data_IF_216319633905
#
_entry.id   IF_216319633905
#
_cell.length_a   1.000
_cell.length_b   1.000
_cell.length_c   1.000
_cell.angle_alpha   90.00
_cell.angle_beta   90.00
_cell.angle_gamma   90.00
#
_symmetry.space_group_name_H-M   'P 1'
#
loop_
_entity.id
_entity.type
_entity.pdbx_description
1 polymer ?
#
# COMPACT_ATOMS: atom_id res chain seq x y z
N UNK A 1 22.36 6.85 17.86
CA UNK A 1 21.01 6.74 17.62
C UNK A 1 20.64 7.97 16.40
N UNK A 2 21.57 9.28 16.00
CA UNK A 2 21.88 10.11 14.75
C UNK A 2 22.34 9.07 13.53
N UNK A 3 23.35 8.36 13.73
CA UNK A 3 23.32 7.14 12.46
C UNK A 3 22.77 6.48 12.16
N UNK A 4 21.37 5.80 12.40
CA UNK A 4 20.26 5.15 12.46
C UNK A 4 19.92 6.08 11.75
N UNK A 5 19.50 7.49 12.48
CA UNK A 5 18.19 8.67 11.57
C UNK A 5 18.36 9.02 10.64
N UNK A 6 20.00 9.37 9.95
CA UNK A 6 20.82 9.71 8.95
C UNK A 6 20.64 8.37 7.85
N UNK A 7 20.64 6.91 7.60
CA UNK A 7 20.67 6.05 7.32
C UNK A 7 19.10 5.67 6.83
N UNK A 8 18.04 6.09 7.79
CA UNK A 8 16.78 5.82 7.26
C UNK A 8 16.38 6.95 6.47
N UNK A 9 17.12 7.98 6.54
CA UNK A 9 16.62 9.56 5.47
C UNK A 9 17.28 9.38 4.32
N UNK A 10 18.46 9.11 4.31
CA UNK A 10 18.93 8.70 2.79
C UNK A 10 19.47 7.15 1.92
N UNK A 11 18.50 6.16 3.02
CA UNK A 11 18.26 4.87 3.01
C UNK A 11 18.61 4.38 1.35
N UNK A 12 19.43 4.15 0.42
CA UNK A 12 19.49 2.94 -0.41
C UNK A 12 18.15 2.71 -1.39
N UNK A 13 17.81 2.84 -2.57
CA UNK A 13 16.61 2.34 -3.18
C UNK A 13 16.86 0.56 -2.70
N UNK A 14 18.35 0.50 -3.43
CA UNK A 14 18.35 -1.17 -3.51
C UNK A 14 18.43 -1.76 -1.74
N UNK A 15 19.04 -0.95 -1.01
CA UNK A 15 18.53 -1.35 0.78
C UNK A 15 16.52 -1.66 0.64
N UNK A 16 16.26 -0.25 0.73
CA UNK A 16 14.40 -0.86 0.42
C UNK A 16 13.90 -1.50 0.00
N UNK A 17 14.56 -2.35 -1.12
CA UNK A 17 13.93 -3.10 -1.82
C UNK A 17 14.39 -4.73 -1.51
N UNK A 18 15.58 -4.52 -0.83
CA UNK A 18 16.24 -5.86 -0.09
C UNK A 18 15.33 -5.78 1.32
N UNK A 19 15.29 -4.76 1.58
CA UNK A 19 14.55 -5.23 3.10
C UNK A 19 12.47 -5.84 2.26
N UNK A 20 12.11 -5.31 1.49
CA UNK A 20 11.05 -5.38 0.55
C UNK A 20 10.93 -6.82 0.21
N UNK A 21 11.61 -7.62 -0.72
CA UNK A 21 11.78 -8.63 -1.31
C UNK A 21 12.28 -10.13 -0.52
N UNK A 22 13.57 -9.56 0.29
CA UNK A 22 14.16 -10.25 1.62
C UNK A 22 12.66 -10.75 2.68
N UNK A 23 12.16 -9.63 2.68
CA UNK A 23 11.45 -9.87 4.03
C UNK A 23 10.07 -11.09 3.40
N UNK A 24 9.34 -10.68 2.20
CA UNK A 24 9.00 -11.87 1.60
C UNK A 24 9.44 -13.41 1.10
N UNK A 25 11.12 -12.99 0.74
CA UNK A 25 11.63 -14.24 0.87
C UNK A 25 11.95 -15.02 1.88
N UNK A 26 12.00 -14.41 2.99
CA UNK A 26 12.37 -15.01 4.32
C UNK A 26 11.48 -15.66 5.06
N UNK A 27 10.08 -14.87 4.96
CA UNK A 27 9.04 -15.49 5.87
C UNK A 27 8.11 -16.40 5.19
N UNK A 28 8.55 -16.88 3.65
CA UNK A 28 7.86 -17.47 2.72
C UNK A 28 9.21 -19.13 2.94
N UNK A 29 10.22 -18.38 2.84
CA UNK A 29 11.07 -19.59 3.42
C UNK A 29 10.77 -20.60 5.14
N UNK A 30 10.60 -19.30 5.97
CA UNK A 30 10.30 -19.69 7.07
C UNK A 30 8.97 -20.77 6.95
N UNK A 31 7.77 -20.02 6.42
CA UNK A 31 6.84 -21.08 6.39
C UNK A 31 6.55 -22.45 5.17
N UNK A 32 7.47 -22.74 4.32
CA UNK A 32 8.05 -23.57 3.46
C UNK A 32 8.06 -24.55 4.76
N UNK A 33 9.27 -24.36 5.63
CA UNK A 33 9.82 -25.33 6.64
C UNK A 33 8.84 -25.69 7.57
N UNK A 34 7.75 -25.52 7.21
CA UNK A 34 6.81 -25.83 8.90
C UNK A 34 6.42 -27.25 7.66
N UNK A 35 5.57 -28.26 8.95
CA UNK A 35 5.23 -29.08 8.07
C UNK A 35 4.27 -29.02 7.62
N UNK A 36 4.39 -29.88 6.30
CA UNK A 36 3.24 -29.64 5.23
C UNK A 36 1.82 -29.70 5.63
N UNK A 37 1.43 -30.88 7.30
CA UNK A 37 0.58 -31.06 7.34
C UNK A 37 -0.56 -29.98 7.67
N UNK A 38 0.08 -28.59 8.05
CA UNK A 38 -0.56 -27.38 8.08
C UNK A 38 -0.90 -26.69 6.61
N UNK A 39 -0.51 -27.08 5.81
CA UNK A 39 -0.71 -26.97 4.09
C UNK A 39 -0.80 -27.50 3.23
N UNK A 40 -2.45 -27.63 2.85
CA UNK A 40 -2.69 -28.74 2.22
C UNK A 40 -3.69 -28.44 0.33
N UNK A 41 -2.35 -27.16 -0.03
CA UNK A 41 -2.29 -26.74 -1.21
C UNK A 41 -1.24 -26.51 -2.02
N UNK A 42 -1.27 -26.32 -3.16
CA UNK A 42 -0.14 -26.31 -4.22
C UNK A 42 0.21 -24.64 -4.13
N UNK A 43 1.14 -24.17 -3.42
CA UNK A 43 1.84 -23.32 -2.44
C UNK A 43 2.17 -22.08 -4.09
N UNK A 44 3.32 -23.19 -4.22
CA UNK A 44 3.35 -22.26 -5.91
C UNK A 44 2.41 -21.51 -7.01
N UNK A 45 1.50 -22.16 -7.16
CA UNK A 45 0.29 -22.05 -7.77
C UNK A 45 -0.23 -20.83 -7.63
N UNK A 46 -0.84 -20.87 -5.79
CA UNK A 46 -1.21 -20.04 -5.51
C UNK A 46 0.04 -18.42 -5.50
N UNK A 47 0.90 -18.53 -4.92
CA UNK A 47 1.67 -17.37 -5.42
C UNK A 47 1.68 -16.81 -6.38
N UNK A 48 1.68 -17.77 -7.73
CA UNK A 48 1.63 -17.05 -8.79
C UNK A 48 0.66 -16.05 -9.43
N UNK A 49 -0.24 -16.58 -8.52
CA UNK A 49 -1.99 -15.83 -8.66
C UNK A 49 -1.24 -14.34 -8.12
N UNK A 50 -0.65 -14.49 -6.87
CA UNK A 50 -0.53 -13.51 -5.96
C UNK A 50 0.28 -12.56 -6.53
N UNK A 51 1.19 -12.96 -6.98
CA UNK A 51 2.42 -12.29 -7.56
C UNK A 51 1.74 -11.27 -8.82
N UNK A 52 1.18 -11.91 -9.53
CA UNK A 52 0.51 -11.36 -11.22
C UNK A 52 -0.50 -10.17 -10.41
N UNK A 53 -1.16 -10.35 -9.29
CA UNK A 53 -2.22 -9.12 -8.80
C UNK A 53 -0.95 -8.23 -8.17
N UNK A 54 -0.36 -8.69 -7.22
CA UNK A 54 0.69 -7.88 -6.90
C UNK A 54 1.84 -6.62 -7.98
N UNK A 55 1.93 -7.34 -9.02
CA UNK A 55 2.83 -6.95 -10.01
C UNK A 55 2.06 -5.82 -10.66
N UNK A 56 1.25 -6.34 -10.93
CA UNK A 56 -0.14 -5.22 -11.28
C UNK A 56 -0.59 -4.28 -10.79
N UNK A 57 -0.62 -4.13 -9.45
CA UNK A 57 -0.83 -3.08 -8.33
C UNK A 57 0.43 -2.23 -8.26
N UNK A 58 1.76 -2.81 -7.94
CA UNK A 58 2.34 -2.46 -8.15
C UNK A 58 2.79 -0.97 -9.23
N UNK A 59 2.50 -1.31 -10.70
CA UNK A 59 2.49 -0.78 -12.13
C UNK A 59 1.66 -0.01 -12.07
N UNK A 60 0.47 0.18 -11.37
CA UNK A 60 -0.78 1.02 -11.17
C UNK A 60 0.17 1.72 -10.41
N UNK A 61 0.48 1.71 -8.57
CA UNK A 61 0.48 2.50 -7.94
C UNK A 61 2.12 3.63 -8.50
N UNK A 62 2.71 2.74 -8.81
CA UNK A 62 4.18 3.81 -9.67
C UNK A 62 3.52 4.84 -10.36
N UNK A 63 2.90 4.53 -11.00
CA UNK A 63 2.20 5.82 -12.06
C UNK A 63 1.17 6.65 -11.73
N UNK A 64 0.64 6.25 -10.29
CA UNK A 64 -0.19 6.91 -10.05
C UNK A 64 0.33 7.61 -8.70
N UNK A 65 1.53 7.35 -7.82
CA UNK A 65 2.79 7.95 -7.52
C UNK A 65 3.24 9.06 -7.69
N UNK A 66 3.38 9.23 -9.46
CA UNK A 66 4.15 10.46 -10.12
C UNK A 66 2.61 11.52 -10.07
N UNK A 67 1.90 11.05 -10.28
CA UNK A 67 0.68 11.69 -10.03
C UNK A 67 0.41 12.38 -8.70
N UNK A 68 0.87 11.67 -8.05
CA UNK A 68 0.14 12.79 -6.64
C UNK A 68 1.75 13.04 -6.14
N UNK A 69 3.08 12.92 -6.73
CA UNK A 69 4.10 13.75 -6.48
C UNK A 69 3.63 15.39 -7.39
N UNK A 70 3.41 15.21 -8.67
CA UNK A 70 2.95 16.35 -9.44
C UNK A 70 1.84 17.39 -8.82
N UNK A 71 0.72 16.37 -8.18
CA UNK A 71 -0.50 17.47 -7.77
C UNK A 71 0.33 17.72 -6.20
N UNK A 72 1.14 17.10 -5.73
CA UNK A 72 2.15 18.14 -4.43
C UNK A 72 2.54 19.14 -4.83
N UNK A 73 3.70 19.09 -5.99
CA UNK A 73 4.68 20.13 -6.75
C UNK A 73 3.40 21.65 -6.76
N UNK A 74 2.45 21.07 -7.48
CA UNK A 74 1.22 21.80 -7.71
C UNK A 74 0.77 22.60 -7.10
N UNK A 75 0.32 22.02 -6.07
CA UNK A 75 -0.56 22.36 -4.56
C UNK A 75 0.56 23.09 -3.60
N UNK A 76 1.79 23.11 -3.96
CA UNK A 76 3.01 23.37 -3.20
C UNK A 76 2.84 25.45 -3.75
N UNK A 77 3.57 25.12 -5.44
CA UNK A 77 3.61 25.92 -6.20
C UNK A 77 2.26 27.30 -6.09
N UNK A 78 1.24 26.27 -6.02
CA UNK A 78 -0.26 27.60 -6.32
C UNK A 78 -0.78 27.61 -4.76
N UNK A 79 -0.36 27.46 -3.52
CA UNK A 79 -0.41 27.61 -2.41
C UNK A 79 -2.02 27.01 -2.50
N UNK A 80 -2.64 25.85 -3.04
CA UNK A 80 -3.57 25.48 -2.97
C UNK A 80 -4.16 24.44 -2.54
N UNK A 81 -5.14 24.49 -1.71
CA UNK A 81 -5.33 22.89 -0.59
C UNK A 81 -5.31 23.21 0.97
N UNK A 82 -5.97 22.22 1.63
CA UNK A 82 -6.85 22.59 3.00
C UNK A 82 -5.58 23.27 3.66
N UNK A 83 -4.28 22.56 3.70
CA UNK A 83 -3.07 23.44 4.75
C UNK A 83 -2.56 24.49 5.07
N UNK A 84 -2.83 25.08 3.29
CA UNK A 84 -2.97 26.78 3.36
C UNK A 84 -3.86 27.27 3.89
N UNK A 85 -5.42 27.09 3.67
CA UNK A 85 -6.03 27.41 4.39
C UNK A 85 -6.41 27.24 5.82
N UNK A 86 -5.35 26.08 6.47
CA UNK A 86 -4.89 26.53 7.78
C UNK A 86 -3.49 26.75 8.17
N UNK A 87 -2.99 27.43 6.97
CA UNK A 87 -1.62 28.17 7.36
C UNK A 87 -1.84 28.88 9.14
N UNK A 88 -2.27 29.50 9.70
CA UNK A 88 -2.28 30.21 11.09
C UNK A 88 -2.48 29.47 12.15
N UNK A 89 -2.48 28.05 12.07
CA UNK A 89 -2.23 27.37 12.87
C UNK A 89 -1.29 26.80 13.02
N UNK A 90 -0.29 26.28 14.78
CA UNK A 90 0.41 25.42 14.29
C UNK A 90 1.08 24.06 13.40
N UNK A 91 2.02 24.35 12.98
CA UNK A 91 2.67 22.96 11.99
C UNK A 91 2.25 21.59 12.74
N UNK A 92 2.35 21.70 14.21
CA UNK A 92 1.91 20.30 14.13
C UNK A 92 0.69 19.61 14.46
N UNK A 93 -0.21 20.67 14.36
CA UNK A 93 -1.59 20.61 14.40
C UNK A 93 -1.92 20.02 12.64
N UNK A 94 -1.19 21.32 11.85
CA UNK A 94 -1.91 20.89 10.28
C UNK A 94 -1.17 19.38 10.17
N UNK A 95 -0.04 18.95 10.32
CA UNK A 95 0.04 17.52 10.05
C UNK A 95 -1.22 16.62 10.60
N UNK A 96 -1.24 16.89 12.02
CA UNK A 96 -1.74 15.66 12.75
C UNK A 96 -3.47 15.64 11.86
N UNK A 97 -4.36 16.98 11.36
CA UNK A 97 -5.32 17.31 10.48
C UNK A 97 -5.20 16.44 9.06
N UNK A 98 -3.59 17.24 8.70
CA UNK A 98 -3.91 16.12 7.06
C UNK A 98 -3.85 14.87 7.35
N UNK A 99 -2.56 14.29 8.57
CA UNK A 99 -2.78 12.49 8.24
C UNK A 99 -4.00 12.00 9.15
N UNK A 100 -4.73 12.96 9.83
CA UNK A 100 -6.00 12.45 9.91
C UNK A 100 -6.72 12.10 8.86
N UNK A 101 -7.16 13.41 7.76
CA UNK A 101 -8.14 12.79 6.59
C UNK A 101 -7.71 12.40 5.35
N UNK A 102 -6.36 12.01 5.69
CA UNK A 102 -5.55 11.18 4.10
C UNK A 102 -6.21 9.77 4.75
N UNK A 103 -6.06 9.60 6.36
CA UNK A 103 -6.72 8.24 6.72
C UNK A 103 -8.26 8.29 6.24
N UNK A 104 -8.71 9.17 7.01
CA UNK A 104 -10.85 8.93 6.64
C UNK A 104 -10.65 9.07 5.03
N UNK A 105 -9.71 9.99 4.45
CA UNK A 105 -11.07 9.55 2.92
C UNK A 105 -9.97 8.75 2.05
N UNK A 106 -8.51 8.88 1.76
CA UNK A 106 -8.30 8.14 1.26
C UNK A 106 -7.78 5.95 1.90
N UNK A 107 -7.92 5.89 3.05
CA UNK A 107 -7.99 4.81 3.64
C UNK A 107 -9.45 4.36 4.35
N UNK A 108 -10.15 5.10 4.83
CA UNK A 108 -11.21 4.53 5.74
C UNK A 108 -12.66 4.60 4.85
N UNK A 109 -12.50 5.98 3.85
CA UNK A 109 -14.25 5.67 3.23
C UNK A 109 -13.97 5.48 1.70
N UNK A 110 -12.37 5.20 1.50
CA UNK A 110 -12.32 4.65 0.25
C UNK A 110 -12.48 2.98 0.46
N UNK A 111 -12.02 2.59 1.48
CA UNK A 111 -12.22 0.78 1.80
C UNK A 111 -13.52 1.05 2.22
N UNK A 112 -14.12 1.72 3.00
CA UNK A 112 -15.71 1.80 3.21
C UNK A 112 -16.69 1.82 1.66
N UNK A 113 -16.05 2.73 0.56
CA UNK A 113 -16.94 2.52 -0.57
C UNK A 113 -16.42 0.91 -1.30
N UNK A 114 -15.73 0.59 -1.13
CA UNK A 114 -15.17 -0.84 -1.84
C UNK A 114 -16.24 -1.50 -1.46
N UNK A 115 -16.97 -2.28 -0.18
CA UNK A 115 -17.35 -2.83 0.88
C UNK A 115 -18.99 -2.34 0.19
N UNK A 116 -18.75 -1.09 -0.28
CA UNK A 116 -20.22 -0.27 -0.36
C UNK A 116 -21.35 -0.48 -1.68
N UNK A 117 -20.42 -0.55 -2.67
CA UNK A 117 -20.61 0.04 -3.84
C UNK A 117 -20.51 -1.20 -4.69
N UNK A 118 -21.45 -2.01 -5.33
CA UNK A 118 -21.31 -3.29 -5.78
C UNK A 118 -20.23 -3.46 -6.84
N UNK A 119 -19.48 -2.56 -7.68
CA UNK A 119 -18.74 -2.95 -8.62
C UNK A 119 -17.54 -2.58 -7.99
N UNK A 120 -17.46 -2.03 -7.18
CA UNK A 120 -15.80 -1.46 -6.38
C UNK A 120 -15.84 -3.00 -5.40
N UNK A 121 -16.89 -3.60 -4.50
CA UNK A 121 -16.68 -4.59 -4.21
C UNK A 121 -16.07 -5.74 -5.25
N UNK A 122 -16.60 -5.75 -6.64
CA UNK A 122 -16.56 -6.83 -7.27
C UNK A 122 -14.62 -6.80 -7.61
N UNK A 123 -13.94 -5.84 -7.34
CA UNK A 123 -12.75 -5.14 -7.29
C UNK A 123 -12.16 -5.92 -5.62
N UNK A 124 -12.21 -5.49 -5.00
CA UNK A 124 -12.07 -5.55 -3.44
C UNK A 124 -12.14 -7.23 -2.87
N UNK A 125 -13.31 -7.69 -4.05
CA UNK A 125 -13.80 -9.41 -3.78
C UNK A 125 -12.64 -10.17 -3.79
N UNK A 126 -11.21 -9.43 -4.25
CA UNK A 126 -9.92 -10.60 -4.87
C UNK A 126 -9.68 -10.49 -3.56
N UNK A 127 -9.49 -9.45 -3.20
CA UNK A 127 -8.53 -9.40 -1.67
C UNK A 127 -9.38 -10.21 -0.52
N UNK A 128 -10.90 -10.24 -0.87
CA UNK A 128 -11.50 -11.05 0.40
C UNK A 128 -11.40 -12.31 -0.31
N UNK A 129 -11.39 -13.39 -0.81
CA UNK A 129 -11.58 -14.09 -1.53
C UNK A 129 -10.33 -15.02 -1.78
N UNK A 130 -9.65 -15.12 -0.95
CA UNK A 130 -8.28 -15.72 -0.48
C UNK A 130 -8.77 -16.79 0.13
N UNK A 131 -8.63 -18.66 -0.23
CA UNK A 131 -8.89 -19.21 0.01
C UNK A 131 -7.88 -19.90 0.99
N UNK A 132 -6.57 -19.54 0.46
CA UNK A 132 -5.03 -20.01 1.31
C UNK A 132 -4.78 -18.68 1.80
N UNK A 133 -3.98 -18.87 3.33
CA UNK A 133 -3.53 -17.39 3.37
C UNK A 133 -1.65 -18.23 4.13
N UNK A 134 -0.95 -17.49 3.34
CA UNK A 134 0.33 -17.66 3.23
C UNK A 134 0.82 -16.16 3.40
N UNK A 135 2.06 -16.05 3.17
CA UNK A 135 3.36 -14.69 3.04
C UNK A 135 2.71 -14.12 1.99
N UNK A 136 2.20 -14.56 1.46
CA UNK A 136 2.07 -13.66 -0.37
C UNK A 136 0.08 -13.12 -0.39
N UNK A 137 -0.66 -13.89 0.70
CA UNK A 137 -2.04 -13.58 0.56
C UNK A 137 -2.61 -11.72 0.67
N UNK A 138 -1.41 -11.48 2.03
CA UNK A 138 -1.62 -10.06 2.01
C UNK A 138 -1.27 -8.93 0.95
N UNK A 139 -0.96 -8.96 -0.09
CA UNK A 139 -0.33 -8.27 -1.33
C UNK A 139 -1.19 -8.54 -2.77
N UNK A 140 -1.96 -9.53 -2.33
CA UNK A 140 -3.30 -9.51 -3.20
C UNK A 140 -4.40 -8.69 -3.58
N UNK A 141 -3.92 -7.84 -3.98
CA UNK A 141 -5.17 -6.97 -4.36
C UNK A 141 -5.64 -6.79 -5.51
N UNK A 142 -6.47 -6.36 -6.36
CA UNK A 142 -6.84 -5.73 -7.47
C UNK A 142 -6.24 -4.42 -7.91
N UNK A 143 -5.93 -4.19 -9.31
CA UNK A 143 -5.28 -2.77 -9.61
C UNK A 143 -6.16 -1.49 -9.36
N UNK A 144 -7.62 -2.04 -9.63
CA UNK A 144 -8.05 -0.91 -9.32
C UNK A 144 -8.94 -0.74 -7.90
N UNK A 145 -8.58 -0.80 -6.80
CA UNK A 145 -8.28 -0.69 -5.52
C UNK A 145 -7.35 0.48 -4.92
N UNK A 146 -6.24 0.79 -6.13
CA UNK A 146 -5.66 1.68 -5.81
C UNK A 146 -5.49 2.69 -6.70
N UNK A 147 -6.66 2.70 -7.39
CA UNK A 147 -7.49 4.21 -8.31
C UNK A 147 -8.56 4.14 -7.45
N UNK A 148 -9.32 3.65 -6.64
CA UNK A 148 -10.00 4.43 -5.48
C UNK A 148 -9.93 4.99 -4.65
N UNK A 149 -8.44 4.53 -4.34
CA UNK A 149 -7.72 5.01 -2.74
C UNK A 149 -6.90 7.01 -3.00
N UNK A 150 -6.63 6.68 -4.51
CA UNK A 150 -5.82 7.82 -5.00
C UNK A 150 -6.86 8.69 -5.66
N UNK A 151 -8.35 8.30 -5.70
CA UNK A 151 -9.45 9.50 -6.24
C UNK A 151 -9.98 9.89 -5.20
#
# INVERSE_FOLDING_TARGET
>A
MEYLINYFETIPSLHRSALLVGGIAFFWMLESGLPGRLMNYKKTKHAGLNFFFTATTILVNFSLAGLLLWLSDWTQTHQWGLLYVLSSIPFWAQVLIGVALLDLIGAYFAHWSEHKVKVLWGFHLIHHTDHEVDTTTANRHHPMESVVRFG
#
